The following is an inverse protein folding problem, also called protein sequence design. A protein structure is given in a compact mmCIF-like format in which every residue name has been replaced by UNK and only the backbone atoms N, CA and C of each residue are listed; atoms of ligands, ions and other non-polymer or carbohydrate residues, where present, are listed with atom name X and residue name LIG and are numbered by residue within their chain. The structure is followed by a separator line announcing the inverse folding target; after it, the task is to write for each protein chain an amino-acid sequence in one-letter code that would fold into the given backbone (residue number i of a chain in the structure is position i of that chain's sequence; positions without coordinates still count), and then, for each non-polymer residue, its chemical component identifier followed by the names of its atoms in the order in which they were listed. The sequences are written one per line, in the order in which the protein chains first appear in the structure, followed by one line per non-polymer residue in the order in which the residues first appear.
data_IF_177613015546
#
_entry.id   IF_177613015546
#
_cell.length_a   1.000
_cell.length_b   1.000
_cell.length_c   1.000
_cell.angle_alpha   90.00
_cell.angle_beta   90.00
_cell.angle_gamma   90.00
#
_symmetry.space_group_name_H-M   'P 1'
#
loop_
_entity.id
_entity.type
_entity.pdbx_description
1 polymer ?
#
# COMPACT_ATOMS: atom_id res chain seq x y z
N UNK A 1 -37.84 -14.99 8.70
CA UNK A 1 -39.02 -15.69 8.92
C UNK A 1 -38.63 -17.20 9.37
N UNK A 2 -38.92 -17.18 11.12
CA UNK A 2 -38.37 -19.02 11.32
C UNK A 2 -39.86 -20.01 11.23
N UNK A 3 -39.57 -21.28 11.14
CA UNK A 3 -40.21 -22.26 10.66
C UNK A 3 -40.49 -23.22 11.59
N UNK A 4 -41.85 -22.66 12.38
CA UNK A 4 -42.01 -23.71 13.54
C UNK A 4 -42.82 -25.06 12.61
N UNK A 5 -42.50 -26.36 13.62
CA UNK A 5 -43.02 -27.42 13.21
C UNK A 5 -43.51 -28.18 14.40
N UNK A 6 -44.63 -28.83 14.56
CA UNK A 6 -44.98 -29.88 15.65
C UNK A 6 -45.00 -31.35 14.99
N UNK A 7 -44.20 -32.15 15.81
CA UNK A 7 -44.34 -33.51 15.48
C UNK A 7 -44.96 -34.82 16.80
N UNK A 8 -45.61 -35.43 16.42
CA UNK A 8 -45.77 -36.62 17.12
C UNK A 8 -44.77 -38.03 16.98
N UNK A 9 -43.92 -38.10 17.54
CA UNK A 9 -42.97 -39.07 17.49
C UNK A 9 -41.90 -38.54 16.02
N UNK A 10 -42.02 -39.02 15.21
CA UNK A 10 -40.88 -38.66 14.31
C UNK A 10 -41.81 -38.12 13.02
N UNK A 11 -43.26 -37.89 13.19
CA UNK A 11 -44.07 -37.45 12.08
C UNK A 11 -44.48 -35.85 12.55
N UNK A 12 -44.32 -35.10 11.57
CA UNK A 12 -44.27 -33.77 11.18
C UNK A 12 -46.23 -33.95 11.32
N UNK A 13 -46.86 -32.75 12.23
CA UNK A 13 -47.83 -33.02 12.32
C UNK A 13 -48.30 -31.58 11.65
N UNK A 14 -47.93 -30.50 12.09
CA UNK A 14 -48.59 -29.16 11.29
C UNK A 14 -46.77 -28.38 11.24
N UNK A 15 -47.02 -27.44 10.27
CA UNK A 15 -45.85 -26.25 9.96
C UNK A 15 -46.45 -25.40 9.97
N UNK A 16 -45.93 -23.99 10.32
CA UNK A 16 -46.05 -22.58 10.53
C UNK A 16 -44.76 -21.61 10.03
N UNK A 17 -45.15 -20.65 9.57
CA UNK A 17 -44.16 -19.35 9.31
C UNK A 17 -44.35 -18.48 9.84
N UNK A 18 -43.70 -18.59 10.97
CA UNK A 18 -43.24 -17.21 11.82
C UNK A 18 -42.60 -15.73 10.83
N UNK A 19 -43.92 -14.86 10.66
CA UNK A 19 -43.37 -13.49 10.09
C UNK A 19 -43.86 -12.37 10.99
N UNK A 20 -43.28 -11.66 11.43
CA UNK A 20 -43.55 -10.28 12.10
C UNK A 20 -43.92 -10.46 13.36
N UNK A 21 -45.26 -11.43 13.83
CA UNK A 21 -45.70 -11.84 14.85
C UNK A 21 -44.67 -11.96 15.72
N UNK A 22 -44.85 -12.99 17.51
CA UNK A 22 -43.71 -12.90 17.96
C UNK A 22 -44.60 -14.40 18.32
N UNK A 23 -45.92 -14.98 17.71
CA UNK A 23 -46.47 -15.95 17.99
C UNK A 23 -46.99 -16.85 17.09
N UNK A 24 -47.21 -18.10 17.30
CA UNK A 24 -48.17 -19.11 16.50
C UNK A 24 -48.74 -19.37 16.91
N UNK A 25 -49.81 -20.06 16.56
CA UNK A 25 -50.82 -20.44 16.99
C UNK A 25 -51.20 -21.85 16.64
N UNK A 26 -51.01 -23.18 17.18
CA UNK A 26 -51.49 -24.14 16.23
C UNK A 26 -52.86 -24.92 17.02
N UNK A 27 -54.01 -25.36 16.04
CA UNK A 27 -55.40 -25.65 16.80
C UNK A 27 -55.40 -27.23 16.40
N UNK A 28 -56.99 -27.54 16.98
CA UNK A 28 -57.28 -28.67 16.97
C UNK A 28 -56.07 -30.42 17.45
N UNK A 29 -54.99 -30.04 18.31
CA UNK A 29 -53.87 -30.94 18.24
C UNK A 29 -55.12 -31.65 19.28
N UNK A 30 -54.46 -33.43 19.06
CA UNK A 30 -54.89 -33.68 20.11
C UNK A 30 -54.28 -34.06 21.76
N UNK A 31 -54.52 -34.57 22.65
CA UNK A 31 -53.98 -34.72 23.92
C UNK A 31 -53.21 -35.89 23.87
N UNK A 32 -51.64 -35.26 23.62
CA UNK A 32 -50.49 -35.77 23.87
C UNK A 32 -49.41 -35.48 23.86
N UNK A 33 -48.34 -36.04 23.90
CA UNK A 33 -46.26 -35.43 23.75
C UNK A 33 -46.16 -35.46 22.43
N UNK A 34 -46.05 -34.04 22.48
CA UNK A 34 -45.23 -33.34 21.13
C UNK A 34 -43.91 -32.87 20.89
N UNK A 35 -43.12 -32.70 20.25
CA UNK A 35 -41.89 -32.18 19.73
C UNK A 35 -42.21 -30.91 18.98
N UNK A 36 -42.07 -29.79 19.34
CA UNK A 36 -41.82 -28.35 18.81
C UNK A 36 -40.38 -28.33 18.55
N UNK A 37 -40.48 -27.93 17.08
CA UNK A 37 -38.99 -27.24 16.08
C UNK A 37 -39.41 -26.02 15.63
N UNK A 38 -38.14 -25.68 16.21
CA UNK A 38 -38.23 -24.13 15.05
C UNK A 38 -36.69 -24.03 14.15
N UNK A 39 -37.11 -23.36 13.16
CA UNK A 39 -36.13 -23.20 12.15
C UNK A 39 -36.14 -22.33 11.63
N UNK A 40 -34.40 -21.30 11.77
CA UNK A 40 -33.94 -20.65 10.76
C UNK A 40 -33.04 -20.61 10.17
N UNK A 41 -32.55 -20.18 8.51
CA UNK A 41 -31.65 -20.67 7.97
C UNK A 41 -31.87 -21.96 7.60
N UNK A 42 -32.67 -23.09 7.71
CA UNK A 42 -32.29 -24.64 7.76
C UNK A 42 -31.65 -24.52 9.15
N UNK A 43 -31.37 -23.96 9.93
CA UNK A 43 -30.59 -24.51 11.07
C UNK A 43 -31.64 -24.13 12.04
N UNK A 44 -31.54 -25.39 13.30
CA UNK A 44 -32.65 -25.76 14.44
C UNK A 44 -32.28 -25.46 15.37
N UNK A 45 -33.05 -23.99 15.64
CA UNK A 45 -32.73 -23.15 16.66
C UNK A 45 -33.50 -22.70 18.26
N UNK A 46 -34.51 -23.73 18.07
CA UNK A 46 -34.44 -25.11 19.30
C UNK A 46 -35.77 -25.88 19.15
N UNK A 47 -35.69 -26.77 20.02
CA UNK A 47 -36.06 -27.91 20.00
C UNK A 47 -36.72 -28.12 21.44
N UNK A 48 -37.81 -28.31 21.97
CA UNK A 48 -38.34 -29.19 23.31
C UNK A 48 -40.09 -29.81 23.26
N UNK A 49 -39.57 -30.36 24.42
CA UNK A 49 -41.14 -31.38 23.92
C UNK A 49 -41.99 -30.85 25.25
N UNK A 50 -43.09 -31.26 24.66
CA UNK A 50 -44.52 -30.87 25.55
C UNK A 50 -45.32 -31.63 25.56
N UNK A 51 -45.73 -31.60 26.85
CA UNK A 51 -47.38 -32.21 27.09
C UNK A 51 -48.63 -31.48 26.97
N UNK A 52 -48.90 -31.63 26.10
CA UNK A 52 -50.59 -30.92 25.57
C UNK A 52 -51.71 -31.43 26.16
N UNK A 53 -52.22 -30.95 27.24
CA UNK A 53 -53.45 -31.35 27.87
C UNK A 53 -54.82 -30.35 27.55
N UNK A 54 -54.37 -29.60 27.25
CA UNK A 54 -55.70 -28.41 26.60
C UNK A 54 -55.39 -27.25 25.87
N UNK A 55 -55.25 -25.99 26.43
CA UNK A 55 -55.04 -25.08 25.61
C UNK A 55 -53.80 -24.81 26.50
N UNK A 56 -52.52 -24.63 25.56
CA UNK A 56 -51.39 -24.31 26.52
C UNK A 56 -50.45 -22.88 25.53
N UNK A 57 -49.89 -22.08 26.39
CA UNK A 57 -49.04 -20.72 25.78
C UNK A 57 -47.93 -21.49 26.20
N UNK A 58 -46.85 -21.72 25.04
CA UNK A 58 -45.76 -22.21 25.51
C UNK A 58 -44.82 -21.41 25.01
N UNK A 59 -43.96 -20.32 25.95
CA UNK A 59 -42.77 -19.42 25.09
C UNK A 59 -41.57 -20.12 25.35
N UNK A 60 -41.10 -19.76 23.84
CA UNK A 60 -39.70 -20.21 23.33
C UNK A 60 -38.64 -19.42 23.68
N UNK A 61 -37.40 -19.58 24.29
CA UNK A 61 -36.58 -18.39 23.61
C UNK A 61 -35.61 -19.26 22.61
N UNK A 62 -35.65 -18.48 21.16
CA UNK A 62 -34.93 -19.34 19.79
C UNK A 62 -33.03 -18.94 20.01
N UNK A 63 -32.32 -19.80 19.99
CA UNK A 63 -31.25 -19.77 19.88
C UNK A 63 -30.91 -19.03 18.94
N UNK A 64 -30.91 -17.36 18.80
CA UNK A 64 -30.14 -16.81 17.41
C UNK A 64 -29.82 -15.53 18.59
N UNK A 65 -28.68 -15.27 18.37
CA UNK A 65 -27.52 -15.10 18.61
C UNK A 65 -26.42 -13.42 17.70
N UNK A 66 -26.13 -12.65 18.59
CA UNK A 66 -25.13 -12.06 17.85
C UNK A 66 -23.80 -12.09 18.19
N UNK A 67 -22.74 -11.80 16.92
CA UNK A 67 -21.34 -12.13 17.00
C UNK A 67 -20.77 -11.02 16.43
N UNK A 68 -19.91 -10.44 17.51
CA UNK A 68 -19.30 -8.91 16.92
C UNK A 68 -17.57 -9.38 17.12
N UNK A 69 -17.30 -9.11 15.83
CA UNK A 69 -15.77 -9.41 15.72
C UNK A 69 -15.49 -8.08 15.65
N UNK A 70 -14.20 -7.70 16.60
CA UNK A 70 -13.19 -6.82 16.21
C UNK A 70 -11.66 -7.76 15.91
N UNK A 71 -11.31 -7.10 14.84
CA UNK A 71 -9.88 -7.26 14.38
C UNK A 71 -8.80 -6.18 14.53
N UNK A 72 -7.60 -6.66 14.94
CA UNK A 72 -6.25 -6.43 15.73
C UNK A 72 -5.54 -6.58 14.60
N UNK A 73 -4.13 -5.91 14.94
CA UNK A 73 -2.62 -6.15 14.59
C UNK A 73 -1.83 -5.89 15.80
N UNK A 74 -0.65 -6.40 15.83
CA UNK A 74 0.40 -6.46 16.42
C UNK A 74 0.78 -4.77 16.89
N UNK A 75 0.47 -3.78 16.03
CA UNK A 75 0.44 -2.57 15.90
C UNK A 75 -0.62 -1.63 16.98
N UNK A 76 -1.65 -2.64 16.57
CA UNK A 76 -3.50 -1.70 17.03
C UNK A 76 -3.43 -0.66 16.11
N UNK A 77 -3.09 -0.52 14.64
CA UNK A 77 -3.55 0.26 13.68
C UNK A 77 -4.82 -0.18 13.61
N UNK A 78 -5.50 0.44 12.22
CA UNK A 78 -6.36 0.25 11.71
C UNK A 78 -6.24 -0.77 11.19
N UNK A 79 -7.18 -2.11 10.83
CA UNK A 79 -6.79 -3.15 10.14
C UNK A 79 -8.17 -2.80 9.42
N UNK A 80 -7.19 -2.47 7.80
CA UNK A 80 -8.05 -2.48 6.35
C UNK A 80 -7.40 -3.53 5.76
N UNK A 81 -8.52 -3.76 4.43
CA UNK A 81 -8.72 -4.45 3.30
C UNK A 81 -8.12 -5.81 4.05
N UNK A 82 -9.02 -6.19 4.12
CA UNK A 82 -9.42 -7.70 4.27
C UNK A 82 -10.69 -8.26 4.36
N UNK A 83 -10.52 -9.55 3.29
CA UNK A 83 -11.78 -10.17 2.95
C UNK A 83 -11.76 -11.25 4.14
N UNK A 84 -13.19 -11.16 4.56
CA UNK A 84 -13.73 -12.70 5.50
C UNK A 84 -14.83 -13.37 4.63
N UNK A 85 -14.60 -14.87 4.95
CA UNK A 85 -15.69 -15.43 4.19
C UNK A 85 -16.11 -16.34 5.50
N UNK A 86 -17.05 -16.05 5.77
CA UNK A 86 -18.17 -16.80 6.61
C UNK A 86 -18.94 -17.95 5.89
N UNK A 87 -18.69 -19.22 6.66
CA UNK A 87 -19.11 -20.44 6.44
C UNK A 87 -20.40 -20.81 7.70
N UNK A 88 -21.22 -20.64 7.34
CA UNK A 88 -22.65 -21.23 8.44
C UNK A 88 -22.88 -22.38 8.75
N UNK A 89 -23.44 -22.96 9.67
CA UNK A 89 -23.98 -24.17 10.09
C UNK A 89 -24.58 -24.83 9.03
N UNK A 90 -25.22 -24.19 8.04
CA UNK A 90 -25.81 -24.82 7.07
C UNK A 90 -25.80 -25.14 5.70
N UNK A 91 -23.88 -24.83 5.96
CA UNK A 91 -22.53 -24.90 4.96
C UNK A 91 -23.13 -23.57 3.29
N UNK A 92 -23.66 -22.67 4.08
CA UNK A 92 -24.11 -21.27 3.47
C UNK A 92 -22.60 -20.55 3.41
N UNK A 93 -22.52 -19.74 2.93
CA UNK A 93 -20.82 -18.69 2.50
C UNK A 93 -21.55 -17.51 2.74
N UNK A 94 -21.16 -16.52 3.11
CA UNK A 94 -20.90 -15.49 2.94
C UNK A 94 -19.58 -14.63 2.77
N UNK A 95 -19.71 -13.43 2.07
CA UNK A 95 -18.33 -12.78 1.82
C UNK A 95 -18.43 -11.24 2.30
N UNK A 96 -17.47 -11.06 3.00
CA UNK A 96 -17.33 -8.84 3.45
C UNK A 96 -16.47 -8.98 3.39
N UNK A 97 -16.13 -7.80 3.22
CA UNK A 97 -14.81 -6.81 2.66
C UNK A 97 -14.82 -5.78 3.29
N UNK A 98 -13.73 -5.78 4.73
CA UNK A 98 -13.12 -4.63 5.34
C UNK A 98 -12.58 -3.59 5.23
N UNK A 99 -12.60 -2.23 4.29
CA UNK A 99 -11.96 -1.33 3.70
C UNK A 99 -11.51 -0.04 5.27
N UNK A 100 -12.35 0.18 5.95
CA UNK A 100 -12.25 1.19 6.86
C UNK A 100 -12.60 0.69 8.06
N UNK A 101 -13.04 -0.20 8.45
CA UNK A 101 -13.51 -0.64 9.90
C UNK A 101 -12.86 -2.40 10.56
N UNK A 102 -12.95 -2.17 12.32
CA UNK A 102 -12.15 -3.05 12.55
C UNK A 102 -12.87 -3.98 13.30
N UNK A 103 -14.36 -3.78 13.34
CA UNK A 103 -15.07 -4.24 13.35
C UNK A 103 -16.25 -4.84 12.21
N UNK A 104 -16.97 -5.99 12.29
CA UNK A 104 -17.91 -6.70 11.93
C UNK A 104 -19.11 -6.94 13.38
N UNK A 105 -20.63 -6.59 12.75
CA UNK A 105 -21.67 -7.39 13.94
C UNK A 105 -22.35 -8.36 12.47
N UNK A 106 -22.63 -9.65 12.99
CA UNK A 106 -23.81 -10.50 12.45
C UNK A 106 -24.60 -10.55 14.12
N UNK A 107 -25.79 -9.98 13.22
CA UNK A 107 -27.11 -9.85 13.99
C UNK A 107 -28.39 -10.77 13.53
N UNK A 108 -28.97 -11.66 14.35
CA UNK A 108 -29.49 -12.78 14.04
C UNK A 108 -28.77 -13.87 13.04
N UNK A 109 -27.99 -14.20 13.83
CA UNK A 109 -26.89 -15.43 13.60
C UNK A 109 -27.95 -16.89 14.17
N UNK A 110 -27.83 -17.89 13.43
CA UNK A 110 -28.86 -19.40 13.86
C UNK A 110 -27.61 -19.51 15.17
N UNK A 111 -27.87 -20.49 15.95
CA UNK A 111 -27.08 -21.02 17.08
C UNK A 111 -26.51 -22.16 16.40
N UNK A 112 -24.89 -22.22 16.54
CA UNK A 112 -24.02 -23.35 15.89
C UNK A 112 -22.59 -23.08 16.02
N UNK A 113 -21.79 -23.38 14.83
CA UNK A 113 -20.14 -23.62 14.61
C UNK A 113 -20.15 -23.16 13.38
N UNK A 114 -19.34 -22.04 13.57
CA UNK A 114 -18.93 -21.39 12.59
C UNK A 114 -17.74 -21.47 12.27
N UNK A 115 -17.40 -21.10 10.86
CA UNK A 115 -15.45 -21.32 10.15
C UNK A 115 -15.81 -19.66 9.47
N UNK A 116 -14.74 -19.27 9.98
CA UNK A 116 -14.41 -17.87 9.78
C UNK A 116 -13.03 -18.03 8.72
N UNK A 117 -12.67 -17.48 7.50
CA UNK A 117 -11.40 -17.39 6.88
C UNK A 117 -11.28 -16.01 6.59
N UNK A 118 -10.03 -15.70 6.84
CA UNK A 118 -9.45 -14.18 6.69
C UNK A 118 -8.70 -14.07 5.35
N UNK A 119 -8.70 -13.45 4.13
CA UNK A 119 -7.78 -13.19 3.23
C UNK A 119 -7.29 -12.15 3.48
N UNK A 120 -6.14 -11.30 2.76
CA UNK A 120 -5.57 -10.21 2.53
C UNK A 120 -5.90 -9.84 1.23
N UNK A 121 -7.07 -8.43 0.92
CA UNK A 121 -6.89 -7.56 0.11
C UNK A 121 -7.20 -8.23 -1.13
N UNK A 122 -8.36 -8.79 -2.26
CA UNK A 122 -9.11 -9.09 -3.14
C UNK A 122 -7.38 -9.94 -3.67
N UNK A 123 -6.97 -11.10 -2.61
CA UNK A 123 -5.68 -11.86 -2.90
C UNK A 123 -6.38 -13.14 -2.60
N UNK A 124 -5.87 -14.32 -3.03
CA UNK A 124 -5.77 -16.00 -2.18
C UNK A 124 -4.99 -15.86 -1.28
N UNK A 125 -4.63 -14.80 -0.55
CA UNK A 125 -3.50 -15.39 0.87
C UNK A 125 -4.16 -15.18 2.09
N UNK A 126 -3.87 -16.52 2.68
CA UNK A 126 -4.98 -16.31 3.94
C UNK A 126 -3.90 -15.69 4.94
N UNK A 127 -4.55 -15.23 6.11
CA UNK A 127 -4.17 -14.39 7.04
C UNK A 127 -4.73 -14.70 8.25
N UNK A 128 -5.86 -15.72 8.18
CA UNK A 128 -6.59 -16.02 9.58
C UNK A 128 -7.73 -17.17 9.50
N UNK A 129 -7.58 -18.20 10.69
CA UNK A 129 -8.30 -18.86 10.24
C UNK A 129 -9.49 -18.93 11.60
N UNK A 130 -10.18 -18.97 12.11
CA UNK A 130 -11.20 -19.05 13.32
C UNK A 130 -12.34 -19.90 13.31
N UNK A 131 -12.69 -21.12 14.11
CA UNK A 131 -13.88 -21.67 14.46
C UNK A 131 -14.44 -20.80 15.66
N UNK A 132 -16.05 -20.11 15.61
CA UNK A 132 -16.53 -19.82 16.47
C UNK A 132 -18.36 -20.81 16.92
N UNK A 133 -17.82 -21.08 18.06
CA UNK A 133 -18.96 -21.88 18.21
C UNK A 133 -19.86 -21.05 19.08
N UNK A 134 -21.52 -20.47 18.36
CA UNK A 134 -22.09 -19.49 18.69
C UNK A 134 -23.21 -19.72 19.50
N UNK A 135 -23.66 -19.94 20.91
CA UNK A 135 -24.46 -20.57 21.61
C UNK A 135 -24.80 -19.37 22.50
N UNK A 136 -24.27 -18.30 22.49
CA UNK A 136 -25.31 -16.50 23.11
C UNK A 136 -24.03 -15.73 22.05
N UNK A 137 -24.94 -14.43 22.75
CA UNK A 137 -23.80 -13.33 21.83
C UNK A 137 -22.61 -13.48 22.37
N UNK A 138 -21.82 -12.96 21.34
CA UNK A 138 -19.89 -13.14 21.70
C UNK A 138 -19.76 -12.22 20.85
N UNK A 139 -18.80 -11.52 21.76
CA UNK A 139 -17.49 -10.71 20.67
C UNK A 139 -16.16 -11.31 21.02
N UNK A 140 -15.65 -11.32 19.54
CA UNK A 140 -14.18 -12.21 19.32
C UNK A 140 -13.81 -11.07 18.86
N UNK A 141 -12.26 -10.88 19.88
CA UNK A 141 -11.09 -10.15 19.04
C UNK A 141 -10.54 -11.51 18.30
N UNK A 142 -10.36 -10.88 16.93
CA UNK A 142 -9.58 -11.57 16.16
C UNK A 142 -7.80 -11.21 15.66
N UNK A 143 -7.05 -11.85 16.57
CA UNK A 143 -5.54 -10.77 16.05
C UNK A 143 -5.07 -11.44 14.90
N UNK A 144 -4.69 -10.31 13.95
CA UNK A 144 -4.54 -10.91 12.66
C UNK A 144 -3.09 -10.44 12.44
N UNK A 145 -1.82 -11.38 11.39
CA UNK A 145 -0.35 -11.38 11.50
C UNK A 145 0.05 -10.15 10.35
N UNK A 146 -0.42 -8.75 10.72
CA UNK A 146 -0.61 -7.61 9.71
C UNK A 146 0.89 -6.94 10.39
N UNK A 147 2.08 -6.99 9.07
CA UNK A 147 2.84 -5.32 9.90
C UNK A 147 2.76 -4.37 8.78
N UNK A 148 3.46 -3.73 8.93
CA UNK A 148 4.32 -2.48 8.04
C UNK A 148 5.46 -2.41 7.44
N UNK A 149 5.38 -1.46 6.12
CA UNK A 149 6.66 -2.06 5.31
C UNK A 149 7.21 -0.74 5.09
N UNK A 150 8.04 0.06 5.88
CA UNK A 150 8.69 1.72 5.89
C UNK A 150 9.79 1.20 4.65
N UNK A 151 9.79 2.22 3.81
CA UNK A 151 11.09 2.61 2.80
C UNK A 151 11.38 3.84 3.05
N UNK A 152 12.52 4.00 2.61
CA UNK A 152 13.35 5.23 2.49
C UNK A 152 14.69 5.28 1.25
N UNK A 153 14.36 5.83 0.57
CA UNK A 153 15.13 5.68 -0.42
C UNK A 153 16.11 6.83 -1.02
N UNK A 154 16.87 6.70 -1.20
CA UNK A 154 17.51 7.84 -1.09
C UNK A 154 18.83 7.83 -2.37
N UNK A 155 19.66 8.31 -2.55
CA UNK A 155 20.29 8.49 -3.74
C UNK A 155 21.85 8.61 -3.22
N UNK A 156 23.12 8.55 -3.75
CA UNK A 156 24.43 9.16 -3.46
C UNK A 156 24.12 10.45 -2.76
N UNK A 157 23.30 11.68 -3.41
CA UNK A 157 23.66 12.63 -2.83
C UNK A 157 21.82 12.94 -2.45
N UNK A 158 21.78 12.97 -1.36
CA UNK A 158 20.41 13.38 -0.76
C UNK A 158 19.24 12.26 -0.92
N UNK A 159 17.98 12.23 -0.69
CA UNK A 159 16.70 11.58 -0.70
C UNK A 159 16.51 11.70 -2.26
N UNK A 160 15.88 10.36 -2.35
CA UNK A 160 14.77 10.20 -3.93
C UNK A 160 13.28 10.33 -3.51
N UNK A 161 12.49 11.34 -3.16
CA UNK A 161 11.27 11.53 -2.88
C UNK A 161 10.38 11.48 -4.34
N UNK A 162 8.95 11.19 -4.25
CA UNK A 162 8.26 11.09 -5.46
C UNK A 162 8.35 9.50 -6.05
N UNK A 163 9.33 8.83 -5.61
CA UNK A 163 9.77 7.42 -6.47
C UNK A 163 8.35 6.87 -6.20
N UNK A 164 8.45 6.13 -7.49
CA UNK A 164 7.52 4.78 -7.48
C UNK A 164 7.51 3.22 -6.76
N UNK A 165 7.19 3.07 -6.37
CA UNK A 165 7.69 1.52 -5.87
C UNK A 165 6.57 0.43 -6.08
N UNK A 166 6.51 -0.53 -6.57
CA UNK A 166 5.91 -1.29 -7.07
C UNK A 166 6.41 -2.80 -6.00
N UNK A 167 5.07 -3.11 -4.81
CA UNK A 167 5.64 -4.20 -4.04
C UNK A 167 5.12 -5.37 -4.71
N UNK A 168 5.89 -6.69 -4.32
CA UNK A 168 5.52 -7.70 -4.40
C UNK A 168 5.69 -9.15 -3.72
N UNK A 169 4.89 -9.79 -3.52
CA UNK A 169 5.75 -10.54 -2.30
C UNK A 169 5.87 -12.44 -3.43
N UNK A 170 7.04 -12.77 -2.77
CA UNK A 170 7.14 -14.15 -2.89
C UNK A 170 7.03 -15.47 -2.55
N UNK A 171 6.12 -15.95 -2.41
CA UNK A 171 5.71 -16.97 -2.55
C UNK A 171 7.03 -18.00 -2.30
N UNK A 172 7.06 -19.62 -1.69
CA UNK A 172 7.72 -20.68 -1.42
C UNK A 172 8.38 -20.90 -3.01
N UNK A 173 7.26 -21.01 -3.79
CA UNK A 173 6.96 -21.67 -4.60
C UNK A 173 7.79 -20.85 -5.91
N UNK A 174 7.96 -19.86 -5.42
CA UNK A 174 8.76 -18.54 -6.34
C UNK A 174 7.50 -18.05 -7.03
N UNK A 175 6.54 -18.02 -7.04
CA UNK A 175 5.28 -17.33 -7.57
C UNK A 175 5.24 -15.68 -7.05
N UNK A 176 5.38 -14.94 -8.05
CA UNK A 176 5.58 -13.80 -7.23
C UNK A 176 3.90 -12.95 -7.57
N UNK A 177 3.52 -12.20 -6.32
CA UNK A 177 1.87 -11.35 -6.33
C UNK A 177 2.62 -10.10 -6.40
N UNK A 178 2.04 -9.57 -7.21
CA UNK A 178 1.67 -7.80 -7.39
C UNK A 178 1.18 -7.72 -6.29
N UNK A 179 1.77 -6.46 -5.41
CA UNK A 179 0.65 -6.39 -4.27
C UNK A 179 -0.15 -4.65 -5.05
N UNK A 180 0.73 -3.97 -5.71
CA UNK A 180 0.40 -2.61 -5.71
C UNK A 180 1.61 -1.93 -5.84
N UNK A 181 1.25 -0.40 -6.89
CA UNK A 181 2.30 0.94 -6.84
C UNK A 181 2.24 1.84 -6.36
N UNK A 182 3.03 2.16 -5.36
CA UNK A 182 3.05 3.05 -4.27
C UNK A 182 4.34 4.08 -4.87
N UNK A 183 3.72 5.61 -4.37
CA UNK A 183 4.72 6.78 -4.37
C UNK A 183 5.38 7.16 -2.99
N UNK A 184 7.14 7.09 -2.91
CA UNK A 184 7.76 7.79 -1.39
C UNK A 184 7.09 9.28 -1.64
N UNK A 185 6.64 10.11 -0.30
CA UNK A 185 6.27 11.18 -0.24
C UNK A 185 7.56 12.34 -0.90
N UNK A 186 7.74 13.83 -0.53
CA UNK A 186 9.09 14.27 -0.97
C UNK A 186 10.46 14.38 -0.34
N UNK A 187 10.18 13.50 1.13
CA UNK A 187 11.73 13.64 1.44
C UNK A 187 11.64 11.58 1.24
N UNK A 188 11.62 10.69 0.21
CA UNK A 188 11.85 9.54 -0.20
C UNK A 188 11.13 8.58 0.88
N UNK A 189 10.34 8.85 1.71
CA UNK A 189 10.08 8.12 2.89
C UNK A 189 8.26 7.51 1.90
N UNK A 190 7.92 6.02 2.75
CA UNK A 190 7.19 5.46 1.74
C UNK A 190 6.43 4.53 3.41
N UNK A 191 5.52 4.82 3.97
CA UNK A 191 5.11 3.51 5.06
C UNK A 191 3.31 2.82 3.88
N UNK A 192 3.83 1.28 4.15
CA UNK A 192 2.81 0.27 3.56
C UNK A 192 2.28 -0.23 4.80
N UNK A 193 0.96 -0.15 5.41
CA UNK A 193 0.33 -0.53 6.48
C UNK A 193 -0.38 -2.05 5.95
N UNK A 194 -0.91 -2.36 6.79
CA UNK A 194 -1.38 -3.82 6.66
C UNK A 194 -0.79 -5.09 5.63
N UNK A 195 0.47 -5.26 5.54
CA UNK A 195 1.02 -5.88 4.84
C UNK A 195 0.98 -7.29 5.61
N UNK A 196 0.51 -8.62 5.17
CA UNK A 196 0.71 -9.59 5.98
C UNK A 196 1.71 -10.31 5.96
N UNK A 197 2.26 -11.02 7.22
CA UNK A 197 3.37 -11.15 7.71
C UNK A 197 3.66 -12.81 7.46
N UNK A 198 3.70 -13.54 6.05
CA UNK A 198 4.04 -14.86 6.15
C UNK A 198 5.03 -15.46 6.22
N UNK A 199 5.26 -16.94 7.09
CA UNK A 199 6.41 -17.63 7.37
C UNK A 199 7.44 -17.78 6.25
N UNK A 200 7.02 -17.92 5.09
CA UNK A 200 7.84 -18.49 4.22
C UNK A 200 8.30 -17.55 3.06
N UNK A 201 7.19 -16.22 3.15
CA UNK A 201 7.29 -15.34 1.91
C UNK A 201 8.60 -14.43 2.33
N UNK A 202 8.95 -13.99 1.05
CA UNK A 202 9.84 -12.73 0.58
C UNK A 202 9.35 -11.76 0.21
N UNK A 203 9.18 -10.23 0.59
CA UNK A 203 9.08 -8.86 0.33
C UNK A 203 9.87 -8.47 -0.93
N UNK A 204 9.63 -8.38 -1.98
CA UNK A 204 10.45 -7.27 -3.09
C UNK A 204 9.74 -6.25 -3.49
N UNK A 205 10.50 -4.93 -3.49
CA UNK A 205 10.54 -3.89 -4.32
C UNK A 205 11.29 -3.90 -6.13
N UNK A 206 10.08 -3.09 -7.07
CA UNK A 206 10.94 -2.62 -8.20
C UNK A 206 10.40 -0.60 -7.77
N UNK A 207 12.00 0.15 -8.60
CA UNK A 207 11.86 0.88 -8.03
C UNK A 207 11.37 2.12 -9.07
N UNK A 208 10.99 2.92 -9.19
CA UNK A 208 11.15 3.56 -10.91
C UNK A 208 11.42 5.00 -9.93
N UNK A 209 12.08 5.59 -10.78
CA UNK A 209 12.70 7.11 -10.55
C UNK A 209 13.17 7.64 -11.71
N UNK A 210 12.38 8.70 -12.14
CA UNK A 210 12.59 9.38 -13.08
C UNK A 210 12.25 8.38 -14.57
N UNK A 211 13.28 8.38 -15.39
CA UNK A 211 13.48 7.17 -16.30
C UNK A 211 14.04 5.76 -16.05
N UNK A 212 14.63 5.66 -14.73
CA UNK A 212 15.44 4.79 -14.07
C UNK A 212 14.67 3.60 -12.79
N UNK A 213 14.71 2.05 -13.56
CA UNK A 213 14.06 1.13 -13.11
C UNK A 213 14.99 0.26 -12.50
N UNK A 214 14.89 0.18 -10.80
CA UNK A 214 15.88 -1.08 -10.07
C UNK A 214 14.93 -2.06 -9.52
N UNK A 215 15.13 -3.13 -9.63
CA UNK A 215 14.25 -4.11 -9.26
C UNK A 215 14.68 -5.24 -8.12
N UNK A 216 14.18 -6.20 -7.41
CA UNK A 216 14.17 -6.64 -6.86
C UNK A 216 14.90 -6.50 -4.94
N UNK A 217 14.98 -5.49 -4.60
CA UNK A 217 15.04 -5.25 -3.37
C UNK A 217 14.35 -5.74 -2.36
N UNK A 218 15.05 -6.61 -1.36
CA UNK A 218 14.20 -7.11 -0.21
C UNK A 218 14.11 -6.44 0.63
N UNK A 219 12.61 -6.33 1.01
CA UNK A 219 12.17 -5.45 2.11
C UNK A 219 12.08 -6.49 3.63
N UNK A 220 11.67 -6.30 4.70
CA UNK A 220 11.58 -6.70 5.79
C UNK A 220 10.58 -6.01 6.60
N UNK A 221 9.56 -6.48 6.91
CA UNK A 221 8.13 -6.15 7.14
C UNK A 221 8.65 -5.37 9.01
N UNK A 222 8.32 -4.47 9.44
CA UNK A 222 8.13 -4.08 11.07
C UNK A 222 9.78 -3.09 10.86
N UNK A 223 10.81 -3.19 10.18
CA UNK A 223 11.50 -2.48 10.15
C UNK A 223 11.67 -1.15 8.61
N UNK A 224 12.53 -0.42 9.11
CA UNK A 224 12.46 0.46 8.04
C UNK A 224 13.88 -0.04 6.53
N UNK A 225 13.35 0.23 5.67
CA UNK A 225 14.15 -0.31 4.16
C UNK A 225 14.84 0.48 3.97
N UNK A 226 16.25 0.61 3.98
CA UNK A 226 17.12 1.91 3.43
C UNK A 226 17.31 1.17 2.29
N UNK A 227 17.12 2.20 1.07
CA UNK A 227 17.21 1.61 -0.14
C UNK A 227 18.12 2.77 -1.07
N UNK A 228 19.33 2.61 -0.92
CA UNK A 228 20.32 3.47 -1.80
C UNK A 228 20.27 2.51 -3.16
N UNK A 229 20.16 4.09 -4.22
CA UNK A 229 20.29 3.73 -5.33
C UNK A 229 21.37 4.15 -6.00
N UNK A 230 21.78 4.03 -7.18
CA UNK A 230 22.96 4.93 -7.81
C UNK A 230 22.85 5.93 -9.01
N UNK A 231 22.00 6.67 -8.28
CA UNK A 231 21.72 8.00 -8.83
C UNK A 231 22.61 9.31 -7.73
N UNK A 232 22.13 10.60 -8.66
CA UNK A 232 22.80 11.64 -8.35
C UNK A 232 21.38 12.52 -8.87
N UNK A 233 20.70 13.30 -8.16
CA UNK A 233 19.63 14.23 -8.28
C UNK A 233 20.11 15.52 -8.42
N UNK A 234 20.92 16.01 -8.93
CA UNK A 234 20.96 17.90 -9.06
C UNK A 234 20.41 18.90 -9.83
N UNK A 235 19.69 20.11 -9.05
CA UNK A 235 18.29 20.80 -9.68
C UNK A 235 17.55 20.10 -10.56
N UNK A 236 16.88 18.88 -9.95
CA UNK A 236 15.99 17.90 -10.45
C UNK A 236 16.62 17.36 -12.08
N UNK A 237 17.95 17.33 -12.60
CA UNK A 237 18.21 16.29 -13.58
C UNK A 237 19.29 15.16 -12.44
N UNK A 238 18.13 14.03 -12.89
CA UNK A 238 19.05 12.65 -12.45
C UNK A 238 20.02 12.15 -13.14
N UNK A 239 21.13 11.54 -12.72
CA UNK A 239 22.25 10.87 -13.71
C UNK A 239 22.34 9.99 -12.48
N UNK A 240 23.06 8.87 -13.32
CA UNK A 240 23.92 7.65 -12.74
C UNK A 240 25.16 8.26 -12.15
N UNK A 241 25.90 7.70 -11.64
CA UNK A 241 27.00 7.90 -10.44
C UNK A 241 27.94 7.78 -11.83
N UNK A 242 27.99 6.82 -12.91
CA UNK A 242 29.09 6.65 -13.74
C UNK A 242 28.69 7.98 -14.92
N UNK A 243 27.49 8.30 -15.36
CA UNK A 243 27.60 9.28 -15.92
C UNK A 243 28.14 10.87 -15.61
N UNK A 244 27.60 11.17 -13.99
CA UNK A 244 28.81 12.00 -13.35
C UNK A 244 30.05 11.99 -13.62
N UNK A 245 30.22 10.52 -13.29
CA UNK A 245 31.87 10.46 -13.15
C UNK A 245 32.46 11.11 -15.23
N UNK A 246 31.68 10.37 -15.62
CA UNK A 246 32.06 10.97 -17.20
C UNK A 246 31.75 12.44 -17.58
N UNK A 247 31.04 12.94 -17.01
CA UNK A 247 30.71 14.35 -17.40
C UNK A 247 31.83 15.18 -16.68
N UNK A 248 32.54 14.81 -15.24
CA UNK A 248 33.74 15.57 -14.67
C UNK A 248 34.75 15.43 -15.22
N UNK A 249 35.10 14.24 -15.73
CA UNK A 249 36.35 13.96 -16.56
C UNK A 249 36.41 14.13 -18.11
N UNK A 250 35.23 14.69 -18.89
CA UNK A 250 35.23 14.59 -19.92
C UNK A 250 35.35 16.13 -20.01
N UNK A 251 34.45 17.13 -19.15
CA UNK A 251 34.56 18.38 -19.39
C UNK A 251 35.94 18.83 -19.48
N UNK A 252 36.74 18.68 -17.86
CA UNK A 252 37.76 19.27 -18.34
C UNK A 252 38.77 18.89 -18.84
N UNK A 253 38.82 17.45 -19.67
CA UNK A 253 39.86 17.42 -20.46
C UNK A 253 39.20 18.15 -22.06
N UNK A 254 38.23 18.12 -22.48
CA UNK A 254 37.97 19.26 -23.56
C UNK A 254 38.52 20.67 -23.33
N UNK A 255 38.19 21.00 -22.00
CA UNK A 255 38.26 22.74 -21.65
C UNK A 255 39.89 22.77 -21.94
N UNK A 256 40.78 22.00 -21.01
CA UNK A 256 42.40 21.50 -21.13
C UNK A 256 42.59 21.60 -22.94
N UNK A 257 42.18 20.99 -23.66
CA UNK A 257 42.94 20.51 -24.87
C UNK A 257 42.21 21.81 -25.65
N UNK A 258 41.11 22.05 -25.75
CA UNK A 258 40.51 23.29 -26.40
C UNK A 258 41.27 24.89 -25.86
N UNK A 259 41.81 25.02 -24.94
CA UNK A 259 43.20 25.87 -24.30
C UNK A 259 44.32 25.72 -25.01
N UNK A 260 44.53 24.58 -24.72
CA UNK A 260 46.02 24.53 -25.68
C UNK A 260 45.90 24.84 -27.37
N UNK A 261 45.09 24.01 -27.60
CA UNK A 261 44.23 24.30 -29.03
C UNK A 261 44.59 26.05 -29.52
N UNK A 262 43.23 26.68 -28.82
CA UNK A 262 43.18 28.04 -29.03
C UNK A 262 44.98 29.05 -28.55
N UNK A 263 45.34 28.52 -27.68
CA UNK A 263 47.08 29.28 -27.47
C UNK A 263 47.81 28.78 -28.64
N UNK A 264 47.72 27.48 -29.54
CA UNK A 264 49.10 27.29 -30.51
C UNK A 264 48.03 28.45 -31.90
N UNK A 265 46.75 28.21 -31.71
CA UNK A 265 45.85 29.14 -32.84
C UNK A 265 46.57 30.30 -32.31
N UNK A 266 46.49 31.05 -31.36
CA UNK A 266 46.56 32.67 -31.10
C UNK A 266 48.10 32.56 -30.92
N UNK A 267 49.53 31.84 -30.96
CA UNK A 267 50.66 31.88 -31.26
C UNK A 267 50.94 32.12 -32.69
N UNK A 268 50.50 31.31 -33.96
CA UNK A 268 50.35 30.72 -34.74
C UNK A 268 50.31 32.55 -35.77
N UNK A 269 48.49 33.01 -35.04
CA UNK A 269 48.16 34.44 -35.57
C UNK A 269 49.49 35.25 -35.15
N UNK A 270 49.99 35.56 -34.35
CA UNK A 270 50.76 36.35 -33.74
C UNK A 270 51.91 36.38 -34.43
N UNK A 271 52.35 35.07 -35.00
CA UNK A 271 53.53 34.74 -35.95
C UNK A 271 53.31 35.08 -37.24
N UNK A 272 51.98 35.11 -37.47
CA UNK A 272 51.42 35.59 -38.97
C UNK A 272 51.36 37.13 -39.03
N UNK A 273 50.92 37.43 -37.94
CA UNK A 273 51.18 39.71 -37.87
C UNK A 273 52.30 39.68 -37.81
N UNK A 274 53.34 39.12 -37.30
CA UNK A 274 54.62 39.86 -37.02
C UNK A 274 55.37 39.42 -38.66
N UNK A 275 55.23 38.34 -39.14
CA UNK A 275 55.50 38.08 -40.48
C UNK A 275 54.98 39.08 -41.75
N UNK A 276 53.60 39.02 -41.41
CA UNK A 276 53.28 40.00 -42.31
C UNK A 276 53.76 41.74 -41.77
N UNK A 277 54.56 42.32 -42.49
CA UNK A 277 54.67 43.45 -42.29
C UNK A 277 54.05 44.56 -42.91
N UNK A 278 53.45 45.65 -42.54
CA UNK A 278 52.65 46.56 -43.34
C UNK A 278 53.52 47.09 -44.45
N UNK A 279 52.86 46.85 -46.09
CA UNK A 279 53.52 47.41 -46.56
C UNK A 279 53.64 48.54 -46.55
N UNK A 280 55.03 49.61 -46.31
CA UNK A 280 55.37 50.89 -46.33
C UNK A 280 54.88 51.73 -47.57
N UNK A 281 54.06 52.02 -47.67
CA UNK A 281 53.58 53.31 -48.78
C UNK A 281 54.45 54.41 -48.34
N UNK A 282 55.38 55.19 -48.94
CA UNK A 282 55.86 56.43 -48.70
C UNK A 282 55.03 57.42 -49.06
N UNK A 283 54.09 57.85 -48.28
CA UNK A 283 53.35 59.18 -48.17
C UNK A 283 53.46 59.80 -47.57
N UNK A 284 53.61 61.39 -47.80
CA UNK A 284 54.48 62.36 -47.27
C UNK A 284 54.01 63.22 -45.71
N UNK A 285 55.02 63.45 -45.05
CA UNK A 285 54.91 64.64 -43.77
C UNK A 285 53.48 65.61 -43.98
N UNK A 286 52.69 65.28 -42.96
CA UNK A 286 51.86 65.91 -42.58
C UNK A 286 51.69 65.88 -40.48
N UNK A 287 52.82 66.78 -39.89
CA UNK A 287 52.15 67.18 -38.53
C UNK A 287 50.96 67.30 -38.20
N UNK A 288 50.50 66.45 -37.60
CA UNK A 288 49.34 67.34 -36.30
C UNK A 288 49.65 66.70 -34.85
N UNK A 289 49.96 67.88 -34.15
CA UNK A 289 50.45 67.43 -32.80
C UNK A 289 49.06 66.63 -32.17
N UNK A 290 49.53 65.56 -31.78
CA UNK A 290 48.62 64.39 -30.93
C UNK A 290 49.41 64.58 -29.35
N UNK A 291 48.41 64.99 -28.32
CA UNK A 291 48.92 65.34 -26.91
C UNK A 291 49.94 64.18 -26.35
N UNK A 292 50.84 64.49 -26.15
CA UNK A 292 51.86 63.34 -25.18
C UNK A 292 51.22 62.81 -23.74
N UNK A 293 51.57 61.37 -23.67
CA UNK A 293 51.55 60.79 -23.02
C UNK A 293 51.45 61.00 -21.18
N UNK A 294 52.37 61.94 -21.28
CA UNK A 294 51.91 62.65 -19.99
C UNK A 294 50.84 63.50 -19.44
N UNK A 295 50.24 64.19 -20.45
CA UNK A 295 49.49 65.20 -20.32
C UNK A 295 47.89 64.37 -19.85
N UNK A 296 47.80 63.30 -20.61
CA UNK A 296 47.30 61.77 -20.20
C UNK A 296 46.39 61.93 -18.78
N UNK A 297 48.26 61.55 -18.50
CA UNK A 297 48.09 61.50 -16.94
C UNK A 297 47.90 62.08 -16.27
N UNK A 298 48.21 63.31 -16.79
CA UNK A 298 48.40 64.40 -15.70
C UNK A 298 46.53 64.77 -15.06
N UNK A 299 45.97 64.34 -16.24
CA UNK A 299 43.97 64.96 -16.03
C UNK A 299 43.12 63.33 -15.49
N UNK A 300 43.99 62.28 -15.48
CA UNK A 300 43.39 61.02 -14.50
C UNK A 300 43.63 61.19 -12.99
N UNK A 301 45.08 61.67 -12.81
CA UNK A 301 44.89 62.39 -11.07
C UNK A 301 44.43 63.57 -10.15
N UNK A 302 43.76 64.20 -11.74
CA UNK A 302 43.09 65.51 -10.76
C UNK A 302 41.71 65.33 -10.59
N UNK A 303 41.25 64.28 -10.40
CA UNK A 303 40.15 64.23 -10.31
C UNK A 303 39.89 63.38 -9.25
N UNK A 304 40.44 63.68 -7.82
CA UNK A 304 39.78 62.89 -6.81
C UNK A 304 39.95 63.93 -5.45
N UNK A 305 39.20 65.23 -5.34
CA UNK A 305 38.56 65.83 -4.17
C UNK A 305 37.02 66.54 -4.67
#
# INVERSE_FOLDING_TARGET
NINISIYRGERIIASKLLIGNNSVVFTHLLEDTYIIKGYWHNVEIFSTTVLIKGDENITISPGIYTLLLNFSNKYMDEVSRITLILYMPNNTISSFFLNNSNTIVFECLPRGVYTLKIYWYNTDIPIGEETVILDRDISKNIVLDLDKIEIYIKGFMGNLGKSKVNLYIILPNNTRIFIGGFYTDSNGYLKIANVPVLSDAKYIADILFDNYIYTNYYLTCGKLNIITLNIINIYGISITILQFILIITIIPAITIISYFYYRKYRMKKLVEEIISEPEIEEEEEYFEEEESFIDKIKKLFKKEK
#
